data_IF_396911553015
#
_entry.id   IF_396911553015
#
_cell.length_a   1.000
_cell.length_b   1.000
_cell.length_c   1.000
_cell.angle_alpha   90.00
_cell.angle_beta   90.00
_cell.angle_gamma   90.00
#
_symmetry.space_group_name_H-M   'P 1'
#
loop_
_entity.id
_entity.type
_entity.pdbx_description
1 polymer ?
#
# COMPACT_ATOMS: atom_id res chain seq x y z
N UNK A 1 42.51 -6.89 12.77
CA UNK A 1 41.26 -8.08 12.27
C UNK A 1 40.27 -7.24 12.15
N UNK A 2 40.11 -6.94 11.20
CA UNK A 2 38.68 -5.29 10.89
C UNK A 2 37.25 -5.91 11.23
N UNK A 3 36.29 -5.93 11.63
CA UNK A 3 34.79 -6.42 11.80
C UNK A 3 34.00 -5.66 10.05
N UNK A 4 34.37 -7.38 9.81
CA UNK A 4 33.19 -6.90 8.54
C UNK A 4 31.83 -6.63 9.09
N UNK A 5 31.90 -5.51 9.23
CA UNK A 5 29.72 -4.95 9.08
C UNK A 5 29.42 -4.95 7.58
N UNK A 6 28.24 -5.83 7.96
CA UNK A 6 27.39 -6.25 7.08
C UNK A 6 26.42 -5.28 6.45
N UNK A 7 26.62 -4.83 5.52
CA UNK A 7 26.22 -3.25 5.19
C UNK A 7 24.54 -4.15 4.68
N UNK A 8 23.40 -3.28 5.19
CA UNK A 8 22.06 -3.38 4.77
C UNK A 8 21.45 -2.93 3.28
N UNK A 9 22.50 -2.17 2.61
CA UNK A 9 22.12 -1.58 1.23
C UNK A 9 21.92 -2.14 -0.06
N UNK A 10 22.60 -3.92 -0.04
CA UNK A 10 22.21 -4.34 -1.26
C UNK A 10 20.58 -4.81 -1.25
N UNK A 11 19.55 -4.35 -1.68
CA UNK A 11 18.40 -5.07 -2.49
C UNK A 11 18.36 -5.05 -4.20
N UNK A 12 19.66 -5.56 -4.36
CA UNK A 12 20.29 -5.03 -6.15
C UNK A 12 20.73 -6.46 -6.59
N UNK A 13 19.67 -7.47 -7.07
CA UNK A 13 20.13 -8.43 -8.18
C UNK A 13 20.15 -8.02 -9.33
N UNK A 14 21.52 -7.31 -9.79
CA UNK A 14 21.66 -6.69 -11.26
C UNK A 14 20.83 -6.32 -12.53
N UNK A 15 21.25 -5.10 -12.59
CA UNK A 15 21.59 -4.27 -13.66
C UNK A 15 20.40 -3.50 -14.05
N UNK A 16 19.27 -3.43 -13.07
CA UNK A 16 18.72 -2.03 -13.18
C UNK A 16 17.47 -1.49 -12.14
N UNK A 17 19.10 -1.79 -10.90
CA UNK A 17 19.27 -1.33 -9.89
C UNK A 17 18.10 0.37 -9.37
N UNK A 18 16.88 0.31 -8.90
CA UNK A 18 16.49 1.36 -8.23
C UNK A 18 17.13 2.12 -7.42
N UNK A 19 17.73 3.38 -7.88
CA UNK A 19 18.75 4.47 -7.48
C UNK A 19 17.64 5.18 -5.91
N UNK A 20 18.04 4.38 -4.54
CA UNK A 20 17.58 5.81 -3.40
C UNK A 20 17.84 6.69 -3.47
N UNK A 21 16.72 8.01 -3.24
CA UNK A 21 17.05 9.36 -3.25
C UNK A 21 16.75 9.70 -2.15
N UNK A 22 15.79 8.91 -0.76
CA UNK A 22 16.29 9.24 0.16
C UNK A 22 14.93 8.61 1.25
N UNK A 23 14.55 8.79 2.31
CA UNK A 23 13.48 7.80 3.34
C UNK A 23 12.75 9.12 3.55
N UNK A 24 11.39 8.49 4.28
CA UNK A 24 10.51 9.17 5.35
C UNK A 24 10.89 9.44 6.65
N UNK A 25 10.99 10.40 7.12
CA UNK A 25 11.02 10.89 8.65
C UNK A 25 10.26 10.91 9.43
N UNK A 26 10.16 9.69 9.92
CA UNK A 26 8.69 9.40 11.40
C UNK A 26 8.73 9.93 12.38
N UNK A 27 7.87 10.84 12.40
CA UNK A 27 7.20 11.77 13.77
C UNK A 27 7.23 10.90 15.32
N UNK A 28 6.23 10.13 15.05
CA UNK A 28 4.66 9.73 15.79
C UNK A 28 5.15 7.92 15.54
N UNK A 29 5.07 7.75 14.45
CA UNK A 29 4.90 6.40 13.81
C UNK A 29 6.46 5.48 14.32
N UNK A 30 6.34 3.93 14.21
CA UNK A 30 7.60 3.10 14.41
C UNK A 30 7.38 1.51 14.08
N UNK A 31 6.05 1.36 13.18
CA UNK A 31 5.59 0.04 12.63
C UNK A 31 5.60 0.45 11.26
N UNK A 32 6.57 0.91 10.24
CA UNK A 32 6.65 1.50 8.63
C UNK A 32 7.65 1.98 8.68
N UNK A 33 8.73 2.04 7.32
CA UNK A 33 9.04 2.46 6.71
C UNK A 33 8.95 3.04 5.42
N UNK A 34 9.40 4.29 4.88
CA UNK A 34 9.56 4.71 3.74
C UNK A 34 10.48 4.79 2.48
N UNK A 35 10.83 4.13 1.85
CA UNK A 35 12.12 4.71 0.85
C UNK A 35 11.72 5.13 -0.43
N UNK A 36 11.99 6.51 -0.74
CA UNK A 36 12.19 6.65 -1.97
C UNK A 36 13.28 6.38 -3.03
N UNK A 37 13.21 6.73 -4.10
CA UNK A 37 14.11 5.77 -5.21
C UNK A 37 13.52 6.88 -6.77
N UNK A 38 14.63 7.08 -7.52
CA UNK A 38 14.55 7.97 -8.85
C UNK A 38 13.08 7.15 -9.53
N UNK A 39 12.39 8.51 -10.42
CA UNK A 39 11.90 7.92 -11.08
C UNK A 39 10.02 7.75 -10.38
N UNK A 40 10.18 8.07 -9.03
CA UNK A 40 8.87 8.26 -8.11
C UNK A 40 8.49 6.90 -7.47
N UNK A 41 9.48 5.98 -7.49
CA UNK A 41 8.54 4.69 -7.19
C UNK A 41 8.93 5.50 -5.27
N UNK A 42 8.38 4.06 -4.68
CA UNK A 42 8.71 4.13 -3.24
C UNK A 42 8.49 2.51 -2.68
N UNK A 43 9.34 2.45 -2.35
CA UNK A 43 9.08 1.36 -0.94
C UNK A 43 8.63 0.73 0.24
N UNK A 44 7.55 0.61 0.75
CA UNK A 44 6.91 0.74 2.25
C UNK A 44 7.08 -0.57 2.72
N UNK A 45 8.07 -0.38 3.74
CA UNK A 45 8.09 -1.85 4.72
C UNK A 45 7.40 -1.56 6.03
N UNK A 46 6.04 -2.74 6.01
CA UNK A 46 5.80 -3.09 7.16
C UNK A 46 6.47 -3.18 8.80
N UNK A 47 5.61 -3.10 9.78
CA UNK A 47 6.24 -3.40 10.72
C UNK A 47 6.62 -5.19 11.44
N UNK A 48 6.28 -5.71 10.15
CA UNK A 48 6.58 -7.30 10.04
C UNK A 48 7.32 -7.68 9.14
N UNK A 49 8.21 -6.63 8.69
CA UNK A 49 9.20 -6.72 7.39
C UNK A 49 8.44 -7.00 6.07
N UNK A 50 7.59 -6.94 6.14
CA UNK A 50 6.73 -7.55 4.56
C UNK A 50 7.24 -5.86 3.63
N UNK A 51 7.30 -5.98 2.15
CA UNK A 51 7.71 -5.00 1.37
C UNK A 51 6.35 -5.08 0.56
N UNK A 52 6.58 -3.49 -0.01
CA UNK A 52 5.29 -3.10 -1.00
C UNK A 52 5.77 -2.08 -1.69
N UNK A 53 5.75 -2.36 -3.37
CA UNK A 53 6.91 -1.15 -3.85
C UNK A 53 5.61 -0.36 -4.64
N UNK A 54 5.36 0.79 -4.26
CA UNK A 54 4.62 1.60 -5.71
C UNK A 54 5.16 2.13 -6.77
N UNK A 55 4.44 1.89 -7.79
CA UNK A 55 4.62 2.01 -9.18
C UNK A 55 4.23 3.31 -9.56
N UNK A 56 4.73 4.14 -10.36
CA UNK A 56 4.19 5.57 -10.35
C UNK A 56 3.55 5.36 -11.71
N UNK A 57 2.61 6.48 -11.93
CA UNK A 57 2.38 6.15 -13.27
C UNK A 57 3.18 6.83 -14.16
N UNK A 58 2.58 5.51 -15.55
CA UNK A 58 3.29 5.16 -16.89
C UNK A 58 4.67 4.54 -17.10
N UNK A 59 5.35 3.82 -15.54
CA UNK A 59 6.09 3.39 -15.01
C UNK A 59 6.02 2.32 -15.20
N UNK A 60 7.30 1.28 -15.47
CA UNK A 60 7.58 -0.39 -15.15
C UNK A 60 7.70 -0.99 -14.02
N UNK A 61 6.98 -2.16 -14.03
CA UNK A 61 7.75 -2.94 -12.68
C UNK A 61 8.96 -2.95 -12.51
N UNK A 62 10.19 -2.74 -11.98
CA UNK A 62 11.79 -3.28 -12.23
C UNK A 62 11.54 -4.56 -11.67
N UNK A 63 13.14 -5.25 -12.24
CA UNK A 63 13.28 -6.49 -11.38
C UNK A 63 13.01 -6.34 -9.88
N UNK A 64 12.30 -7.12 -9.08
CA UNK A 64 12.21 -7.45 -7.70
C UNK A 64 12.76 -8.84 -7.30
N UNK A 65 12.75 -8.55 -6.28
CA UNK A 65 12.54 -10.49 -5.11
C UNK A 65 11.27 -10.81 -5.43
N UNK A 66 11.71 -12.40 -5.38
CA UNK A 66 9.88 -12.85 -5.63
C UNK A 66 8.77 -12.29 -4.19
N UNK A 67 9.44 -11.83 -3.27
CA UNK A 67 8.68 -11.44 -2.08
C UNK A 67 7.84 -10.29 -1.99
N UNK A 68 8.05 -9.11 -2.75
CA UNK A 68 7.87 -7.84 -2.75
C UNK A 68 6.52 -7.51 -3.67
N UNK A 69 5.50 -7.03 -2.69
CA UNK A 69 4.47 -6.77 -3.23
C UNK A 69 4.36 -5.89 -4.08
N UNK A 70 3.83 -5.67 -5.01
CA UNK A 70 3.82 -4.67 -6.18
C UNK A 70 2.06 -4.23 -6.36
N UNK A 71 2.12 -2.43 -5.89
CA UNK A 71 1.12 -1.41 -6.18
C UNK A 71 1.01 -0.62 -7.33
N UNK A 72 0.46 -0.48 -8.18
CA UNK A 72 0.27 0.51 -9.14
C UNK A 72 -0.60 2.15 -8.93
N UNK A 73 0.02 3.15 -8.73
CA UNK A 73 -0.58 4.53 -8.75
C UNK A 73 -1.00 5.21 -9.97
N UNK A 74 -2.07 6.05 -9.50
CA UNK A 74 -3.04 6.08 -8.67
C UNK A 74 -3.63 5.01 -8.29
N UNK A 75 -4.21 4.38 -6.99
CA UNK A 75 -4.59 3.67 -6.45
C UNK A 75 -6.36 3.83 -6.34
N UNK A 76 -7.04 3.06 -7.66
CA UNK A 76 -8.66 3.38 -7.98
C UNK A 76 -9.99 2.70 -7.19
N UNK A 77 -9.32 2.04 -7.42
CA UNK A 77 -10.64 1.16 -6.92
C UNK A 77 -9.69 -0.02 -4.98
N UNK A 78 -10.13 -0.21 -4.15
CA UNK A 78 -9.94 -1.30 -2.87
C UNK A 78 -11.16 -1.73 -2.74
N UNK A 79 -11.21 -3.18 -2.08
CA UNK A 79 -11.79 -4.60 -1.62
C UNK A 79 -11.28 -4.10 0.10
N UNK A 80 -12.25 -3.51 1.30
CA UNK A 80 -11.97 -3.41 2.67
C UNK A 80 -12.82 -4.53 3.19
N UNK A 81 -11.85 -5.43 3.39
CA UNK A 81 -12.46 -6.89 4.35
C UNK A 81 -12.72 -6.51 5.69
N UNK A 82 -12.95 -5.61 5.93
CA UNK A 82 -13.21 -5.48 7.26
C UNK A 82 -13.89 -3.68 8.05
N UNK A 83 -14.89 -3.52 8.55
CA UNK A 83 -15.56 -2.69 8.67
C UNK A 83 -15.14 -1.04 9.10
N UNK A 84 -13.49 -1.89 9.65
CA UNK A 84 -12.79 -0.78 10.42
C UNK A 84 -12.32 0.23 9.51
N UNK A 85 -11.81 -0.80 8.02
CA UNK A 85 -11.06 -0.31 6.88
C UNK A 85 -11.94 0.53 5.93
N UNK A 86 -13.19 0.16 6.31
CA UNK A 86 -13.63 0.77 5.59
C UNK A 86 -14.30 2.79 6.13
N UNK A 87 -14.41 2.12 7.78
CA UNK A 87 -14.11 3.70 7.93
C UNK A 87 -13.40 4.35 8.16
N UNK A 88 -11.82 4.05 8.02
CA UNK A 88 -10.55 4.44 8.19
C UNK A 88 -10.63 5.24 6.28
N UNK A 89 -10.66 4.39 5.43
CA UNK A 89 -11.45 5.19 4.00
C UNK A 89 -11.89 6.40 4.06
N UNK A 90 -13.20 6.25 4.69
CA UNK A 90 -13.62 7.54 5.33
C UNK A 90 -13.41 8.55 5.89
N UNK A 91 -12.38 8.23 6.81
CA UNK A 91 -11.60 9.51 7.46
C UNK A 91 -10.46 10.23 6.62
N UNK A 92 -10.04 9.22 4.93
CA UNK A 92 -9.07 9.97 4.36
C UNK A 92 -9.61 10.42 3.41
N UNK A 93 -11.38 10.22 3.20
CA UNK A 93 -11.55 11.11 2.00
C UNK A 93 -12.16 10.27 0.86
N UNK A 94 -11.99 8.69 1.38
CA UNK A 94 -11.28 7.97 -0.14
C UNK A 94 -12.32 6.76 0.02
N UNK A 95 -13.86 6.68 0.49
CA UNK A 95 -14.35 6.00 0.72
C UNK A 95 -15.22 5.42 -0.80
N UNK A 96 -14.72 6.33 -1.92
CA UNK A 96 -15.36 6.50 -3.50
C UNK A 96 -14.42 5.39 -4.15
N UNK A 97 -13.61 5.23 -3.28
CA UNK A 97 -12.58 3.99 -4.12
C UNK A 97 -13.48 2.29 -3.88
N UNK A 98 -13.76 2.27 -2.87
CA UNK A 98 -14.36 0.86 -2.38
C UNK A 98 -15.07 0.63 -3.02
N UNK A 99 -15.24 -0.74 -4.00
CA UNK A 99 -16.08 -1.27 -4.87
C UNK A 99 -16.85 -2.71 -4.63
N UNK A 100 -16.06 -3.16 -3.19
CA UNK A 100 -16.46 -4.59 -2.96
C UNK A 100 -16.54 -4.05 -1.24
N UNK A 101 -17.21 -5.10 -0.55
CA UNK A 101 -17.20 -5.40 0.85
C UNK A 101 -17.26 -7.06 1.43
N UNK A 102 -17.10 -7.28 2.29
CA UNK A 102 -17.41 -8.52 2.94
C UNK A 102 -18.35 -8.48 4.43
N UNK A 103 -18.79 -7.74 4.59
CA UNK A 103 -19.98 -7.40 5.48
C UNK A 103 -21.39 -7.08 5.18
N UNK A 104 -22.08 -7.96 5.24
CA UNK A 104 -23.48 -7.90 4.68
C UNK A 104 -24.15 -6.35 5.15
N UNK A 105 -25.17 -5.98 4.15
CA UNK A 105 -25.64 -4.72 4.29
C UNK A 105 -26.10 -4.53 5.58
N UNK A 106 -27.21 -5.46 6.14
CA UNK A 106 -27.40 -5.53 7.92
C UNK A 106 -26.83 -5.53 8.69
N UNK A 107 -24.97 -5.50 8.57
CA UNK A 107 -24.25 -5.62 9.23
C UNK A 107 -23.47 -4.30 9.31
N UNK A 108 -24.19 -2.54 8.51
CA UNK A 108 -23.18 -1.74 8.48
C UNK A 108 -24.13 -0.72 9.36
N UNK A 109 -23.27 0.60 9.92
CA UNK A 109 -23.74 1.62 10.57
C UNK A 109 -23.44 2.91 10.12
N UNK A 110 -22.97 2.92 8.96
CA UNK A 110 -22.19 3.81 8.20
C UNK A 110 -22.91 4.12 7.04
N UNK A 111 -23.32 5.29 7.36
CA UNK A 111 -24.79 5.27 6.19
C UNK A 111 -24.30 6.06 4.68
N UNK A 112 -22.79 6.50 4.84
CA UNK A 112 -22.37 6.37 3.09
C UNK A 112 -22.06 5.07 2.46
N UNK A 113 -21.97 4.32 3.33
CA UNK A 113 -21.50 2.63 3.08
C UNK A 113 -23.00 2.18 2.60
N UNK A 114 -24.01 2.29 3.12
CA UNK A 114 -25.29 1.63 2.87
C UNK A 114 -25.66 2.19 1.96
N UNK A 115 -25.72 3.41 2.01
CA UNK A 115 -26.21 4.03 0.47
C UNK A 115 -25.57 3.87 -1.00
N UNK A 116 -24.09 3.77 -0.67
CA UNK A 116 -23.18 2.99 -2.05
C UNK A 116 -23.65 1.70 -2.05
N UNK A 117 -24.16 0.42 -1.28
CA UNK A 117 -24.30 -0.53 -1.12
C UNK A 117 -25.85 -0.89 -1.91
N UNK A 118 -26.53 0.02 -1.50
CA UNK A 118 -27.71 0.61 -2.01
C UNK A 118 -28.39 1.20 -3.38
N UNK A 119 -27.43 1.56 -3.58
CA UNK A 119 -27.46 2.02 -5.22
C UNK A 119 -26.29 1.21 -6.15
N UNK A 120 -25.83 0.52 -6.01
CA UNK A 120 -25.02 -0.95 -6.43
C UNK A 120 -23.29 -0.15 -6.74
N UNK A 121 -22.87 0.64 -6.08
CA UNK A 121 -21.91 1.33 -6.01
C UNK A 121 -20.59 0.02 -5.18
N UNK A 122 -21.13 -0.12 -4.28
CA UNK A 122 -20.37 -1.35 -3.77
C UNK A 122 -20.95 -2.68 -3.52
N UNK A 123 -20.29 -3.13 -3.79
CA UNK A 123 -20.42 -5.05 -3.82
C UNK A 123 -20.58 -5.56 -3.22
N UNK A 124 -21.28 -6.36 -2.18
CA UNK A 124 -21.19 -7.45 -1.71
C UNK A 124 -20.76 -8.68 -1.92
N UNK A 125 -19.49 -9.24 -1.51
CA UNK A 125 -18.45 -10.32 -2.25
C UNK A 125 -18.52 -11.76 -0.93
N UNK A 126 -18.99 -11.61 -0.11
CA UNK A 126 -18.70 -12.57 0.95
C UNK A 126 -18.95 -12.63 2.32
#
# INVERSE_FOLDING_TARGET
MEDVVSNPEEIANNDKTLVKTGELELKYAKSFSVEYFEGGYKILTDGNGDKTILIPVGKEVPELDEDIKVVHQPVKKVGPFSTVNMTMLRALDSIDMATIVTTPLDGWYVDDVIERMESGQITFVG
#
